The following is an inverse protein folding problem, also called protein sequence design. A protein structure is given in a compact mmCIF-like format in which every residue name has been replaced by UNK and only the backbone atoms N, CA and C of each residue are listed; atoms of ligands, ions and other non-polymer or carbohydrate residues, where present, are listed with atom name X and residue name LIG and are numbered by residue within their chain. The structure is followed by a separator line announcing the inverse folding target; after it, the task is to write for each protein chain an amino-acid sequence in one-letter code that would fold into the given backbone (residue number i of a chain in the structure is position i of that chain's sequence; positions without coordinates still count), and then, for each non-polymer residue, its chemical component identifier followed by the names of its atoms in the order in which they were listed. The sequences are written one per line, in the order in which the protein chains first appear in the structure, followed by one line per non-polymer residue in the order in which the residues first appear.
data_IF_365786111574
#
_entry.id   IF_365786111574
#
_cell.length_a   1.000
_cell.length_b   1.000
_cell.length_c   1.000
_cell.angle_alpha   90.00
_cell.angle_beta   90.00
_cell.angle_gamma   90.00
#
_symmetry.space_group_name_H-M   'P 1'
#
loop_
_entity.id
_entity.type
_entity.pdbx_description
1 polymer ?
#
# COMPACT_ATOMS: atom_id res chain seq x y z
N UNK A 1 -34.89 20.58 7.06
CA UNK A 1 -33.65 21.30 5.73
C UNK A 1 -32.22 21.56 6.78
N UNK A 2 -31.29 20.57 6.89
CA UNK A 2 -30.18 20.94 7.61
C UNK A 2 -29.16 21.24 7.01
N UNK A 3 -28.21 22.08 7.46
CA UNK A 3 -27.08 22.54 6.77
C UNK A 3 -25.66 21.97 7.42
N UNK A 4 -25.73 21.19 6.71
CA UNK A 4 -24.55 19.93 6.83
C UNK A 4 -23.24 21.16 6.43
N UNK A 5 -22.28 21.49 7.06
CA UNK A 5 -21.08 22.76 6.73
C UNK A 5 -20.21 21.79 5.66
N UNK A 6 -20.37 22.53 4.43
CA UNK A 6 -19.11 22.21 3.85
C UNK A 6 -18.06 22.49 4.12
N UNK A 7 -17.33 21.49 4.81
CA UNK A 7 -15.99 21.29 5.40
C UNK A 7 -14.93 21.70 4.33
N UNK A 8 -14.85 23.25 4.00
CA UNK A 8 -13.31 23.47 3.16
C UNK A 8 -12.31 21.94 3.81
N UNK A 9 -11.82 21.49 2.56
CA UNK A 9 -10.78 20.38 2.95
C UNK A 9 -9.83 21.11 3.44
N UNK A 10 -8.83 20.13 3.99
CA UNK A 10 -7.84 20.91 5.32
C UNK A 10 -6.58 21.12 4.06
N UNK A 11 -6.01 22.34 4.74
CA UNK A 11 -5.33 22.93 3.55
C UNK A 11 -4.00 22.18 3.57
N UNK A 12 -3.65 22.10 2.62
CA UNK A 12 -1.79 21.86 1.90
C UNK A 12 -0.58 21.51 3.51
N UNK A 13 -0.91 22.76 3.82
CA UNK A 13 -0.33 22.77 5.23
C UNK A 13 -0.85 22.23 6.17
N UNK A 14 -1.82 21.33 6.40
CA UNK A 14 -2.84 21.03 7.57
C UNK A 14 -2.14 19.20 7.19
N UNK A 15 -2.23 19.21 5.98
CA UNK A 15 -2.05 17.85 5.14
C UNK A 15 -0.59 17.28 5.52
N UNK A 16 0.32 18.37 5.41
CA UNK A 16 1.90 18.28 5.65
C UNK A 16 1.72 17.72 6.99
N UNK A 17 1.48 18.54 8.06
CA UNK A 17 1.45 18.39 9.26
C UNK A 17 1.24 17.31 9.85
N UNK A 18 -0.07 16.79 9.60
CA UNK A 18 -0.58 15.66 9.63
C UNK A 18 0.02 14.32 9.35
N UNK A 19 1.23 14.63 8.13
CA UNK A 19 1.66 13.44 7.51
C UNK A 19 3.16 13.42 8.34
N UNK A 20 3.86 14.72 8.47
CA UNK A 20 5.36 14.68 9.44
C UNK A 20 4.82 14.02 10.68
N UNK A 21 3.61 13.81 11.28
CA UNK A 21 3.38 13.28 12.77
C UNK A 21 2.85 12.11 12.58
N UNK A 22 2.70 11.33 11.07
CA UNK A 22 2.60 9.87 11.18
C UNK A 22 3.48 9.07 10.78
N UNK A 23 4.45 9.60 10.07
CA UNK A 23 5.75 9.81 9.77
C UNK A 23 6.41 8.86 11.12
N UNK A 24 7.00 9.54 12.39
CA UNK A 24 7.34 8.83 13.18
C UNK A 24 7.31 7.72 13.74
N UNK A 25 5.45 7.46 13.83
CA UNK A 25 4.96 6.42 14.46
C UNK A 25 5.12 5.54 13.51
N UNK A 26 4.80 5.38 12.51
CA UNK A 26 4.75 4.11 11.32
C UNK A 26 6.31 3.96 11.79
N UNK A 27 7.29 4.37 11.74
CA UNK A 27 8.61 4.01 11.89
C UNK A 27 9.26 3.44 13.37
N UNK A 28 8.24 3.85 14.44
CA UNK A 28 8.38 3.49 15.15
C UNK A 28 7.59 1.23 15.40
N UNK A 29 6.51 1.73 14.49
CA UNK A 29 5.59 0.30 14.53
C UNK A 29 6.20 -0.20 14.22
N UNK A 30 6.75 -0.20 12.64
CA UNK A 30 8.21 -1.20 11.98
C UNK A 30 8.70 -1.54 12.65
N UNK A 31 9.72 -0.96 13.62
CA UNK A 31 10.98 -1.35 14.31
C UNK A 31 10.75 -2.14 15.56
N UNK A 32 9.36 -1.64 16.09
CA UNK A 32 9.35 -2.65 16.99
C UNK A 32 8.62 -3.79 16.59
N UNK A 33 7.58 -4.00 15.52
CA UNK A 33 7.61 -5.52 14.85
C UNK A 33 9.04 -6.34 14.29
N UNK A 34 10.06 -5.40 13.74
CA UNK A 34 10.95 -6.16 13.54
C UNK A 34 12.10 -6.31 14.65
N UNK A 35 12.13 -5.82 15.45
CA UNK A 35 13.02 -5.84 17.04
C UNK A 35 12.45 -7.28 17.91
N UNK A 36 11.19 -7.85 17.91
CA UNK A 36 10.72 -8.92 18.87
C UNK A 36 11.42 -9.53 17.59
N UNK A 37 11.95 -10.38 17.55
CA UNK A 37 12.83 -11.38 17.19
C UNK A 37 11.59 -12.48 17.22
N UNK A 38 10.84 -12.95 16.42
CA UNK A 38 9.74 -13.86 16.85
C UNK A 38 10.81 -15.40 17.22
N UNK A 39 9.96 -15.93 17.93
CA UNK A 39 10.35 -17.59 17.40
C UNK A 39 10.06 -17.90 16.50
N UNK A 40 11.30 -18.93 16.00
CA UNK A 40 11.02 -19.51 14.56
C UNK A 40 9.44 -20.07 14.32
N UNK A 41 8.87 -20.61 15.39
CA UNK A 41 7.74 -20.59 15.09
C UNK A 41 6.10 -19.51 14.93
N UNK A 42 6.95 -18.08 15.70
CA UNK A 42 5.94 -16.86 15.56
C UNK A 42 6.08 -16.20 14.22
N UNK A 43 7.27 -16.71 13.35
CA UNK A 43 7.74 -15.95 12.35
C UNK A 43 6.58 -16.85 11.29
N UNK A 44 5.66 -17.66 11.29
CA UNK A 44 4.45 -18.47 10.87
C UNK A 44 3.23 -18.04 11.23
N UNK A 45 3.15 -17.25 12.15
CA UNK A 45 2.25 -16.50 12.60
C UNK A 45 1.26 -16.10 10.90
N UNK A 46 0.23 -16.18 10.63
CA UNK A 46 -0.32 -15.44 9.36
C UNK A 46 -0.75 -13.89 10.09
N UNK A 47 -1.01 -13.73 11.43
CA UNK A 47 -1.33 -12.78 12.11
C UNK A 47 -0.10 -11.62 12.09
N UNK A 48 0.92 -12.04 12.18
CA UNK A 48 2.44 -11.42 12.26
C UNK A 48 2.64 -11.11 10.87
N UNK A 49 2.58 -12.07 9.96
CA UNK A 49 2.66 -11.66 8.84
C UNK A 49 1.84 -10.43 7.52
N UNK A 50 0.24 -10.44 8.46
CA UNK A 50 -0.22 -9.84 8.03
C UNK A 50 -0.47 -8.42 8.60
N UNK A 51 -0.35 -7.94 9.49
CA UNK A 51 0.17 -7.00 10.80
C UNK A 51 1.64 -6.19 9.87
N UNK A 52 2.56 -6.75 9.35
CA UNK A 52 3.83 -6.27 9.17
C UNK A 52 3.50 -5.88 7.97
N UNK A 53 2.96 -6.56 6.63
CA UNK A 53 2.08 -6.31 5.58
C UNK A 53 1.45 -4.95 5.70
N UNK A 54 1.00 -5.12 6.54
CA UNK A 54 -0.45 -3.82 7.10
C UNK A 54 0.43 -2.38 7.33
N UNK A 55 1.70 -2.77 8.20
CA UNK A 55 2.56 -1.27 8.18
C UNK A 55 3.22 -1.07 7.03
N UNK A 56 4.04 -1.91 6.25
CA UNK A 56 4.42 -1.17 5.43
C UNK A 56 3.59 -1.02 3.78
N UNK A 57 2.34 -1.45 3.99
CA UNK A 57 1.03 -0.85 2.88
C UNK A 57 0.97 0.56 3.67
N UNK A 58 0.74 0.54 5.17
CA UNK A 58 0.69 2.10 5.19
C UNK A 58 1.50 2.96 5.02
N UNK A 59 2.89 3.00 4.48
CA UNK A 59 4.07 3.54 4.36
C UNK A 59 3.88 3.81 3.01
N UNK A 60 3.60 3.00 2.07
CA UNK A 60 3.13 3.28 0.65
C UNK A 60 1.53 3.89 0.55
N UNK A 61 0.83 3.82 1.26
CA UNK A 61 -0.23 4.87 1.18
C UNK A 61 0.00 6.29 1.29
N UNK A 62 0.82 6.74 3.02
CA UNK A 62 1.65 7.99 3.49
C UNK A 62 2.15 8.08 2.57
N UNK A 63 3.05 7.88 1.64
CA UNK A 63 4.09 8.43 0.30
C UNK A 63 2.94 8.60 -1.04
N UNK A 64 2.33 7.73 -1.09
CA UNK A 64 1.73 8.31 -2.57
C UNK A 64 0.89 9.55 -2.19
N UNK A 65 0.01 9.58 -0.88
CA UNK A 65 -0.41 10.63 -1.03
C UNK A 65 0.05 12.30 -0.60
N UNK A 66 1.40 12.07 -0.46
CA UNK A 66 2.37 13.31 -0.84
C UNK A 66 2.32 13.37 -2.18
N UNK A 67 2.64 12.47 -3.41
CA UNK A 67 3.03 12.35 -4.62
C UNK A 67 1.49 13.39 -5.16
N UNK A 68 0.27 13.03 -4.52
CA UNK A 68 -0.68 13.51 -5.32
C UNK A 68 -0.98 14.85 -4.55
N UNK A 69 -0.50 15.24 -3.78
CA UNK A 69 -0.62 16.77 -3.13
C UNK A 69 0.69 17.81 -4.43
N UNK A 70 -0.25 18.20 -5.19
CA UNK A 70 0.89 19.72 -5.66
C UNK A 70 1.32 20.66 -4.88
N UNK A 71 2.42 20.08 -4.57
CA UNK A 71 3.23 21.18 -3.65
C UNK A 71 4.06 21.49 -4.71
N UNK A 72 3.89 23.23 -4.82
CA UNK A 72 4.81 23.87 -5.23
C UNK A 72 5.65 24.60 -3.96
N UNK A 73 7.07 23.48 -3.79
CA UNK A 73 8.22 23.88 -2.93
C UNK A 73 9.23 23.73 -2.97
N UNK A 74 10.20 24.15 -3.31
CA UNK A 74 11.72 23.40 -3.46
C UNK A 74 12.48 22.72 -2.57
N UNK A 75 11.45 22.80 -1.49
CA UNK A 75 11.96 22.20 0.08
C UNK A 75 11.93 20.59 0.13
N UNK A 76 10.39 20.43 -0.82
CA UNK A 76 9.96 19.23 -1.21
C UNK A 76 10.88 18.14 -2.26
N UNK A 77 11.57 18.69 -2.88
CA UNK A 77 12.56 18.66 -4.21
C UNK A 77 13.39 17.30 -3.98
N UNK A 78 14.31 17.59 -2.49
CA UNK A 78 15.44 16.73 -1.54
C UNK A 78 14.63 15.58 -1.35
N UNK A 79 13.42 16.15 0.08
CA UNK A 79 12.85 14.88 0.56
C UNK A 79 11.47 13.80 0.26
N UNK A 80 11.30 14.16 -1.30
CA UNK A 80 10.75 13.59 -2.15
C UNK A 80 11.58 12.17 -2.66
N UNK A 81 12.64 12.41 -2.81
CA UNK A 81 13.72 11.43 -3.52
C UNK A 81 14.09 10.44 -2.03
N UNK A 82 13.89 10.81 -1.03
CA UNK A 82 13.92 9.84 0.60
C UNK A 82 12.64 9.27 0.56
N UNK A 83 11.50 9.83 0.35
CA UNK A 83 10.65 9.00 0.34
C UNK A 83 10.45 8.27 -0.71
N UNK A 84 10.61 8.33 -1.83
CA UNK A 84 10.60 7.29 -2.76
C UNK A 84 11.11 6.28 -2.24
N UNK A 85 12.64 6.26 -1.92
CA UNK A 85 13.75 5.05 -1.89
C UNK A 85 12.74 4.25 -0.44
N UNK A 86 12.11 4.89 0.40
CA UNK A 86 11.07 4.41 1.57
C UNK A 86 9.93 3.81 1.03
N UNK A 87 9.25 4.43 0.23
CA UNK A 87 8.30 3.40 -0.53
C UNK A 87 8.55 2.29 -1.41
N UNK A 88 9.78 2.24 -1.90
CA UNK A 88 10.45 1.16 -3.04
C UNK A 88 10.95 -0.11 -1.74
N UNK A 89 11.32 0.49 -0.58
CA UNK A 89 11.70 -0.59 0.29
C UNK A 89 10.57 -0.87 0.75
N UNK A 90 9.58 -0.38 1.10
CA UNK A 90 8.03 -0.84 1.46
C UNK A 90 7.61 -1.53 0.98
N UNK A 91 7.77 -1.67 -0.30
CA UNK A 91 7.18 -2.63 -1.43
C UNK A 91 8.34 -3.57 -1.83
N UNK A 92 9.65 -3.42 -1.55
CA UNK A 92 10.32 -5.03 -1.68
C UNK A 92 9.88 -5.51 -0.53
N UNK A 93 9.68 -5.09 0.57
CA UNK A 93 9.44 -5.76 2.06
C UNK A 93 8.18 -6.52 2.07
N UNK A 94 6.81 -6.02 1.03
CA UNK A 94 5.68 -6.73 1.16
C UNK A 94 5.77 -7.93 0.19
N UNK A 95 6.76 -7.99 -0.71
CA UNK A 95 7.10 -8.63 -1.75
C UNK A 95 7.53 -10.01 -1.04
N UNK A 96 8.45 -9.35 -0.30
CA UNK A 96 9.16 -10.38 0.03
C UNK A 96 8.39 -11.49 1.14
N UNK A 97 7.34 -10.80 1.80
CA UNK A 97 6.26 -11.35 2.71
C UNK A 97 5.18 -12.26 1.68
N UNK A 98 5.16 -11.88 0.53
CA UNK A 98 4.06 -12.44 -0.35
C UNK A 98 5.10 -14.04 -0.56
N UNK A 99 6.32 -13.99 -0.51
CA UNK A 99 7.17 -15.24 -0.66
C UNK A 99 6.19 -16.53 0.53
N UNK A 100 6.69 -15.60 1.76
CA UNK A 100 5.79 -16.36 2.79
C UNK A 100 4.38 -16.62 2.85
N UNK A 101 3.41 -15.75 1.94
CA UNK A 101 2.39 -16.39 2.16
C UNK A 101 2.08 -17.38 1.16
N UNK A 102 2.78 -17.34 0.00
CA UNK A 102 2.58 -18.79 -0.53
C UNK A 102 2.94 -20.01 -0.08
N UNK A 103 3.48 -20.16 0.77
CA UNK A 103 3.99 -21.55 2.08
C UNK A 103 2.63 -21.67 2.91
N UNK A 104 1.74 -20.43 3.42
CA UNK A 104 0.51 -20.76 3.78
C UNK A 104 -0.64 -21.30 3.12
N UNK A 105 -1.45 -22.41 3.41
CA UNK A 105 -2.70 -22.31 2.58
C UNK A 105 -3.87 -21.33 3.14
N UNK A 106 -4.76 -20.71 2.27
CA UNK A 106 -5.26 -19.66 1.74
C UNK A 106 -6.22 -19.76 2.95
N UNK A 107 -6.47 -20.56 3.95
CA UNK A 107 -7.38 -20.17 5.16
C UNK A 107 -6.93 -20.45 6.31
N UNK A 108 -5.63 -20.32 6.30
CA UNK A 108 -4.16 -19.60 7.11
C UNK A 108 -4.34 -18.03 6.93
N UNK A 109 -4.25 -17.36 5.90
CA UNK A 109 -4.13 -16.26 5.50
C UNK A 109 -5.01 -14.77 5.87
N UNK A 110 -4.41 -14.02 6.74
CA UNK A 110 -5.44 -13.38 7.76
C UNK A 110 -6.61 -12.89 6.49
N UNK A 111 -7.56 -12.45 6.84
CA UNK A 111 -8.74 -12.33 6.12
C UNK A 111 -8.70 -10.60 5.51
N UNK A 112 -7.75 -9.73 5.68
CA UNK A 112 -7.33 -8.55 5.63
C UNK A 112 -6.35 -8.63 4.64
N UNK A 113 -5.14 -9.13 4.88
CA UNK A 113 -4.12 -9.25 3.98
C UNK A 113 -4.39 -9.08 2.33
N UNK A 114 -5.91 -9.32 1.53
CA UNK A 114 -5.95 -8.59 0.15
C UNK A 114 -5.60 -7.13 0.06
N UNK A 115 -6.02 -6.39 1.26
CA UNK A 115 -6.03 -4.91 0.92
C UNK A 115 -4.36 -4.48 0.90
N UNK A 116 -3.21 -5.21 1.57
CA UNK A 116 -1.65 -4.96 1.56
C UNK A 116 -1.56 -4.67 0.51
N UNK A 117 -1.78 -6.09 -0.29
CA UNK A 117 -1.35 -6.95 -1.67
C UNK A 117 -2.08 -5.74 -2.86
N UNK A 118 -3.31 -5.26 -2.45
CA UNK A 118 -4.13 -4.31 -3.47
C UNK A 118 -2.87 -3.01 -3.11
N UNK A 119 -2.97 -2.54 -2.20
CA UNK A 119 -2.08 -1.48 -2.26
C UNK A 119 -0.18 -1.40 -2.78
N UNK A 120 0.10 -2.36 -2.68
CA UNK A 120 1.54 -2.37 -2.80
C UNK A 120 0.91 -3.03 -4.79
N UNK A 121 0.42 -3.33 -5.05
CA UNK A 121 -0.09 -3.57 -6.97
C UNK A 121 -0.09 -2.31 -7.36
N UNK A 122 -0.87 -1.99 -6.57
CA UNK A 122 -1.24 -0.26 -7.08
C UNK A 122 0.03 0.94 -7.15
N UNK A 123 0.28 0.91 -5.56
CA UNK A 123 1.76 1.72 -6.26
C UNK A 123 2.65 1.16 -7.23
N UNK A 124 2.95 -0.27 -7.72
CA UNK A 124 4.00 -0.42 -8.18
C UNK A 124 3.48 -0.42 -9.67
N UNK A 125 2.14 -0.23 -10.12
CA UNK A 125 1.54 0.23 -11.17
C UNK A 125 1.94 1.69 -11.54
N UNK A 126 1.57 2.38 -10.31
CA UNK A 126 1.62 3.75 -10.66
C UNK A 126 3.22 4.57 -10.84
N UNK A 127 4.39 3.73 -10.71
CA UNK A 127 5.42 3.89 -11.40
C UNK A 127 6.01 4.00 -12.63
N UNK A 128 6.07 5.70 -12.84
CA UNK A 128 6.03 6.45 -14.57
C UNK A 128 7.59 5.54 -14.98
N UNK A 129 8.66 4.69 -14.68
CA UNK A 129 9.51 4.11 -15.40
C UNK A 129 9.26 2.62 -14.72
N UNK A 130 8.68 1.81 -15.42
CA UNK A 130 8.72 0.01 -14.81
C UNK A 130 10.07 -0.58 -15.50
N UNK A 131 11.03 -0.62 -14.34
CA UNK A 131 11.90 -1.15 -14.50
C UNK A 131 11.40 -3.10 -14.52
N UNK A 132 12.15 -3.71 -15.28
CA UNK A 132 12.18 -5.28 -15.24
C UNK A 132 11.39 -5.89 -13.99
N UNK A 133 11.69 -5.10 -12.58
CA UNK A 133 11.50 -6.04 -11.41
C UNK A 133 10.37 -5.34 -11.10
N UNK A 134 10.11 -4.41 -11.59
CA UNK A 134 8.89 -3.28 -10.76
C UNK A 134 7.23 -4.80 -11.15
N UNK A 135 7.67 -5.11 -12.93
CA UNK A 135 6.79 -5.64 -13.78
C UNK A 135 6.83 -6.94 -12.90
N UNK A 136 7.82 -8.14 -12.33
CA UNK A 136 7.79 -9.17 -12.15
C UNK A 136 7.27 -9.13 -10.48
N UNK A 137 7.09 -8.28 -10.08
CA UNK A 137 6.58 -7.91 -8.62
C UNK A 137 5.02 -7.65 -8.36
N UNK A 138 4.66 -6.71 -9.61
CA UNK A 138 3.41 -6.36 -9.77
C UNK A 138 2.66 -7.70 -9.67
N UNK A 139 3.40 -8.74 -11.07
CA UNK A 139 2.71 -9.89 -11.44
C UNK A 139 2.74 -10.61 -10.08
N UNK A 140 4.02 -11.16 -9.42
CA UNK A 140 3.61 -11.77 -8.19
C UNK A 140 2.65 -11.07 -6.92
N UNK A 141 2.70 -10.25 -6.96
CA UNK A 141 1.22 -9.64 -6.03
C UNK A 141 0.05 -9.43 -6.75
N UNK A 142 0.08 -9.63 -7.47
CA UNK A 142 -1.16 -10.17 -8.26
C UNK A 142 -1.88 -11.49 -8.32
N UNK A 143 -1.02 -12.01 -8.83
CA UNK A 143 -1.02 -13.25 -8.55
C UNK A 143 -1.31 -14.17 -7.03
N UNK A 144 -0.84 -13.79 -6.21
CA UNK A 144 -1.21 -14.12 -4.85
C UNK A 144 -2.30 -13.38 -4.63
N UNK A 145 -2.57 -12.05 -4.95
CA UNK A 145 -4.18 -11.96 -4.14
C UNK A 145 -5.39 -12.47 -5.09
N UNK A 146 -5.01 -12.73 -6.50
CA UNK A 146 -5.53 -13.79 -7.43
C UNK A 146 -6.11 -15.44 -6.59
N UNK A 147 -4.84 -15.66 -6.04
CA UNK A 147 -5.02 -17.13 -5.50
C UNK A 147 -5.70 -17.05 -3.96
N UNK A 148 -6.24 -15.87 -3.72
CA UNK A 148 -6.59 -15.59 -2.45
C UNK A 148 -8.31 -15.48 -2.83
N UNK A 149 -8.55 -14.79 -3.95
CA UNK A 149 -9.98 -14.64 -4.32
C UNK A 149 -10.92 -16.06 -4.07
N UNK A 150 -10.62 -17.25 -4.42
CA UNK A 150 -11.55 -18.40 -4.15
C UNK A 150 -12.16 -18.57 -2.85
N UNK A 151 -11.36 -18.13 -1.37
CA UNK A 151 -11.43 -18.19 -0.89
C UNK A 151 -11.52 -16.98 0.29
N UNK A 152 -11.54 -15.79 -0.51
CA UNK A 152 -11.84 -14.62 0.67
C UNK A 152 -12.32 -13.36 -0.56
N UNK A 153 -13.68 -12.89 0.10
CA UNK A 153 -14.68 -12.35 -1.25
C UNK A 153 -13.80 -10.99 -1.10
N UNK A 154 -13.30 -10.49 0.03
CA UNK A 154 -12.64 -8.99 -0.18
C UNK A 154 -11.39 -9.37 -0.95
N UNK A 155 -10.72 -10.54 -1.53
CA UNK A 155 -9.57 -10.58 -2.50
C UNK A 155 -10.05 -10.63 -3.73
N UNK A 156 -11.32 -11.09 -4.21
CA UNK A 156 -12.05 -11.38 -5.69
C UNK A 156 -12.26 -9.88 -5.85
N UNK A 157 -12.83 -9.24 -4.89
CA UNK A 157 -13.25 -7.50 -5.46
C UNK A 157 -12.19 -6.59 -5.62
N UNK A 158 -11.29 -7.18 -4.77
CA UNK A 158 -9.70 -5.95 -5.01
C UNK A 158 -9.15 -6.95 -6.24
N UNK A 159 -9.02 -7.71 -6.75
CA UNK A 159 -8.87 -8.68 -8.07
C UNK A 159 -9.44 -7.93 -9.29
N UNK A 160 -10.73 -7.80 -9.04
CA UNK A 160 -11.69 -7.16 -9.93
C UNK A 160 -10.96 -5.52 -10.25
N UNK A 161 -10.97 -5.15 -9.05
CA UNK A 161 -10.68 -3.45 -9.13
C UNK A 161 -9.01 -3.24 -9.66
N UNK A 162 -8.27 -4.01 -9.31
CA UNK A 162 -6.75 -3.95 -9.82
C UNK A 162 -6.74 -4.20 -11.27
N UNK A 163 -7.88 -5.20 -12.15
CA UNK A 163 -7.67 -5.32 -13.49
C UNK A 163 -8.31 -4.37 -14.36
N UNK A 164 -9.50 -3.24 -13.41
CA UNK A 164 -9.89 -2.46 -14.20
C UNK A 164 -8.76 -1.37 -14.39
N UNK A 165 -8.58 -1.00 -15.66
CA UNK A 165 -7.21 0.28 -16.13
C UNK A 165 -8.10 1.25 -15.54
N UNK A 166 -7.66 2.13 -14.94
CA UNK A 166 -7.85 3.48 -14.14
C UNK A 166 -8.35 4.74 -15.60
N UNK A 167 -8.23 4.18 -16.69
CA UNK A 167 -8.38 4.96 -17.97
C UNK A 167 -9.77 4.43 -18.55
N UNK A 168 -10.67 3.90 -18.13
CA UNK A 168 -11.95 3.92 -18.45
C UNK A 168 -13.17 5.00 -17.73
N UNK A 169 -13.20 5.80 -17.58
CA UNK A 169 -14.27 7.02 -16.91
C UNK A 169 -14.61 8.28 -17.12
N UNK A 170 -13.47 8.17 -18.65
CA UNK A 170 -13.17 9.46 -19.02
C UNK A 170 -13.90 10.35 -20.38
N UNK A 171 -14.79 9.14 -20.49
CA UNK A 171 -14.93 9.71 -22.58
C UNK A 171 -16.20 9.14 -22.40
N UNK A 172 -17.65 9.88 -22.17
CA UNK A 172 -18.81 9.68 -22.98
C UNK A 172 -19.57 10.25 -21.70
N UNK A 173 -19.74 11.83 -21.87
CA UNK A 173 -21.18 12.71 -21.92
C UNK A 173 -20.52 13.78 -22.48
N UNK A 174 -20.63 13.91 -23.76
CA UNK A 174 -21.13 15.13 -25.01
C UNK A 174 -21.48 14.45 -26.37
N UNK A 175 -22.63 14.39 -26.39
CA UNK A 175 -22.91 14.63 -27.67
C UNK A 175 -24.43 14.78 -27.39
#
# INVERSE_FOLDING_TARGET
MCKVERIMGPSSEDFLTQHRALEPILDQGIQETMTSTPSEMESSDPTYVFIDMLAQAAVLVLLTALKSLTLDTETYHDTCGEYEKKAFKAAEMIHSLVQRLSHLGCFKVHPFTPIALFICAEFTRSLQTPSSNHAAQFKTISTSLRQLAPANKLAQMLEVKLQRDPQTDGTTRDL
#
